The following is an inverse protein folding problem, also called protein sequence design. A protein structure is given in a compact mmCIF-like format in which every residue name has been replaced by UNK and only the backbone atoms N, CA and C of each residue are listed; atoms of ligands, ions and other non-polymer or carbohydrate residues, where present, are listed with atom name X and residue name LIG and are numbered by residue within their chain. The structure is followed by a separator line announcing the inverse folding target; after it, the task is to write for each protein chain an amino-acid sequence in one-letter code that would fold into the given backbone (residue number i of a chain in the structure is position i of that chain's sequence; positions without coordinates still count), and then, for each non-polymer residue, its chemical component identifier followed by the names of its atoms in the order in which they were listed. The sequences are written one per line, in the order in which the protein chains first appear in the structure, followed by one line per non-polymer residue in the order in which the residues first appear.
data_IF_791777227004
#
_entry.id   IF_791777227004
#
_cell.length_a   1.000
_cell.length_b   1.000
_cell.length_c   1.000
_cell.angle_alpha   90.00
_cell.angle_beta   90.00
_cell.angle_gamma   90.00
#
_symmetry.space_group_name_H-M   'P 1'
#
loop_
_entity.id
_entity.type
_entity.pdbx_description
1 polymer ?
#
# COMPACT_ATOMS: atom_id res chain seq x y z
N UNK A 1 42.68 -40.80 9.20
CA UNK A 1 42.04 -40.56 10.08
C UNK A 1 40.96 -39.80 9.76
N UNK A 2 39.62 -40.01 10.59
CA UNK A 2 38.10 -40.07 10.24
C UNK A 2 37.48 -38.83 9.38
N UNK A 3 36.39 -38.41 8.93
CA UNK A 3 35.40 -38.81 8.72
C UNK A 3 34.09 -38.02 7.71
N UNK A 4 34.38 -38.69 7.14
CA UNK A 4 32.40 -38.46 6.68
C UNK A 4 32.25 -37.19 6.89
N UNK A 5 31.04 -36.89 5.81
CA UNK A 5 30.75 -37.06 4.75
C UNK A 5 29.90 -35.83 3.53
N UNK A 6 29.66 -36.14 2.16
CA UNK A 6 29.21 -36.25 1.36
C UNK A 6 27.96 -35.22 0.95
N UNK A 7 27.96 -34.44 -0.11
CA UNK A 7 27.05 -35.25 -1.48
C UNK A 7 25.86 -34.10 -1.39
N UNK A 8 25.37 -33.08 -2.31
CA UNK A 8 25.77 -33.85 -4.11
C UNK A 8 25.22 -32.16 -4.91
N UNK A 9 25.34 -32.01 -6.25
CA UNK A 9 25.89 -31.13 -6.74
C UNK A 9 25.00 -30.41 -7.62
N UNK A 10 25.76 -29.50 -8.67
CA UNK A 10 25.27 -28.62 -9.57
C UNK A 10 24.64 -29.63 -10.84
N UNK A 11 23.39 -28.88 -11.38
CA UNK A 11 23.33 -29.14 -12.96
C UNK A 11 21.84 -28.53 -13.35
N UNK A 12 21.78 -27.75 -13.82
CA UNK A 12 22.18 -26.80 -14.90
C UNK A 12 21.32 -26.86 -16.38
N UNK A 13 20.81 -25.94 -16.69
CA UNK A 13 20.70 -25.61 -18.43
C UNK A 13 19.15 -26.26 -18.66
N UNK A 14 18.32 -25.63 -19.28
CA UNK A 14 18.44 -24.47 -20.56
C UNK A 14 17.10 -23.86 -20.72
N UNK A 15 17.05 -22.60 -21.98
CA UNK A 15 15.95 -21.80 -22.67
C UNK A 15 15.37 -22.13 -23.37
N UNK A 16 14.16 -22.13 -23.62
CA UNK A 16 13.60 -21.59 -24.94
C UNK A 16 13.06 -23.07 -26.07
N UNK A 17 11.58 -23.41 -25.78
CA UNK A 17 10.66 -23.58 -26.78
C UNK A 17 9.67 -24.31 -26.74
N UNK A 18 8.17 -23.87 -26.43
CA UNK A 18 7.32 -24.33 -26.97
C UNK A 18 6.15 -22.92 -26.92
N UNK A 19 5.42 -22.63 -27.66
CA UNK A 19 4.66 -21.24 -27.98
C UNK A 19 3.10 -22.18 -27.51
N UNK A 20 2.45 -21.28 -27.12
CA UNK A 20 1.02 -21.52 -26.39
C UNK A 20 0.52 -20.31 -25.89
N UNK A 21 -0.85 -19.81 -26.13
CA UNK A 21 -1.28 -18.88 -25.48
C UNK A 21 -2.10 -18.86 -24.54
N UNK A 22 -2.47 -17.68 -23.60
CA UNK A 22 -3.08 -17.49 -22.58
C UNK A 22 -2.99 -17.52 -21.33
N UNK A 23 -3.31 -16.95 -20.28
CA UNK A 23 -4.14 -16.66 -18.87
C UNK A 23 -3.09 -17.64 -17.96
N UNK A 24 -2.30 -17.53 -16.91
CA UNK A 24 -2.24 -17.73 -15.66
C UNK A 24 -1.76 -16.27 -14.80
N UNK A 25 -3.22 -16.57 -13.82
CA UNK A 25 -3.16 -15.45 -12.36
C UNK A 25 -1.81 -15.36 -11.68
N UNK A 26 -1.24 -14.19 -11.49
CA UNK A 26 -0.91 -13.56 -10.18
C UNK A 26 -0.81 -14.49 -8.76
N UNK A 27 0.00 -15.21 -8.84
CA UNK A 27 0.27 -15.87 -7.64
C UNK A 27 0.45 -14.75 -5.91
N UNK A 28 -0.22 -14.48 -5.40
CA UNK A 28 0.15 -13.54 -4.49
C UNK A 28 0.85 -14.05 -3.69
N UNK A 29 2.22 -13.86 -4.18
CA UNK A 29 3.57 -14.12 -2.89
C UNK A 29 3.69 -13.27 -1.87
N UNK A 30 3.00 -13.75 -0.54
CA UNK A 30 3.20 -12.85 0.37
C UNK A 30 4.90 -13.27 0.61
N UNK A 31 5.72 -12.48 0.94
CA UNK A 31 7.27 -12.17 0.94
C UNK A 31 6.97 -12.11 2.52
N UNK A 32 7.69 -13.23 3.47
CA UNK A 32 7.65 -12.57 4.96
C UNK A 32 9.32 -12.71 5.10
N UNK A 33 9.89 -11.62 5.13
CA UNK A 33 11.13 -11.57 5.97
C UNK A 33 11.38 -11.59 7.31
N UNK A 34 11.45 -13.05 7.64
CA UNK A 34 11.88 -12.83 9.21
C UNK A 34 13.34 -12.78 9.59
N UNK A 35 13.78 -11.39 10.26
CA UNK A 35 15.12 -11.29 11.14
C UNK A 35 15.19 -11.71 12.54
N UNK A 36 16.34 -12.36 12.93
CA UNK A 36 16.17 -12.93 14.27
C UNK A 36 17.43 -11.62 14.69
N UNK A 37 16.43 -11.12 15.83
CA UNK A 37 17.08 -10.21 16.75
C UNK A 37 17.75 -10.75 18.02
N UNK A 38 19.53 -11.05 17.30
CA UNK A 38 20.29 -10.80 18.21
C UNK A 38 20.19 -10.23 19.43
N UNK A 39 20.08 -10.26 20.64
CA UNK A 39 20.50 -9.93 21.89
C UNK A 39 21.87 -9.90 22.66
N UNK A 40 22.72 -9.03 22.73
CA UNK A 40 24.21 -8.95 23.38
C UNK A 40 23.44 -9.90 24.50
N UNK A 41 24.89 -10.72 24.95
CA UNK A 41 24.57 -11.64 26.34
C UNK A 41 23.76 -12.55 26.55
N UNK A 42 24.01 -14.16 26.35
CA UNK A 42 23.59 -15.16 26.91
C UNK A 42 22.28 -15.66 27.47
N UNK A 43 21.83 -16.23 26.82
CA UNK A 43 19.79 -16.73 27.50
C UNK A 43 20.31 -18.22 27.16
N UNK A 44 19.32 -19.50 28.05
CA UNK A 44 19.98 -21.01 28.12
C UNK A 44 18.77 -21.21 27.12
N UNK A 45 18.99 -22.71 27.16
CA UNK A 45 18.57 -23.77 26.22
C UNK A 45 17.28 -24.02 26.73
N UNK A 46 15.97 -22.88 26.68
CA UNK A 46 14.78 -23.79 26.69
C UNK A 46 13.64 -22.43 26.39
N UNK A 47 14.20 -21.03 25.84
CA UNK A 47 13.13 -19.76 25.86
C UNK A 47 13.06 -19.58 24.17
N UNK A 48 11.85 -19.73 23.64
CA UNK A 48 11.54 -20.05 22.01
C UNK A 48 11.81 -18.45 21.40
N UNK A 49 12.33 -18.32 20.62
CA UNK A 49 12.53 -17.30 19.45
C UNK A 49 11.43 -16.30 19.28
N UNK A 50 11.90 -15.09 19.71
CA UNK A 50 11.32 -13.83 20.05
C UNK A 50 11.28 -13.48 18.27
N UNK A 51 10.29 -14.03 17.03
CA UNK A 51 10.12 -14.07 16.06
C UNK A 51 9.32 -12.52 16.05
N UNK A 52 10.22 -10.98 15.36
CA UNK A 52 9.21 -10.40 15.02
C UNK A 52 8.88 -9.81 13.69
N UNK A 53 7.47 -10.40 13.18
CA UNK A 53 7.14 -10.59 12.03
C UNK A 53 7.26 -8.70 11.65
N UNK A 54 7.75 -8.57 10.72
CA UNK A 54 8.01 -7.24 9.93
C UNK A 54 6.94 -7.64 8.36
N UNK A 55 5.84 -6.82 8.67
CA UNK A 55 4.68 -7.60 7.45
C UNK A 55 4.95 -5.90 6.35
N UNK A 56 5.44 -6.16 5.63
CA UNK A 56 5.47 -5.30 4.52
C UNK A 56 4.18 -5.52 3.14
N UNK A 57 2.69 -4.73 3.68
CA UNK A 57 1.92 -4.88 2.92
C UNK A 57 2.02 -4.38 1.59
N UNK A 58 2.62 -4.43 0.68
CA UNK A 58 2.84 -3.39 -0.82
C UNK A 58 0.80 -3.89 -1.17
N UNK A 59 0.51 -2.45 -1.78
CA UNK A 59 -0.72 -2.10 -1.49
C UNK A 59 -2.10 -2.63 -1.68
N UNK A 60 -2.75 -2.97 -0.78
CA UNK A 60 -3.70 -3.63 -0.21
C UNK A 60 -4.39 -2.11 0.38
N UNK A 61 -5.38 -1.16 -0.06
CA UNK A 61 -6.18 -0.37 0.30
C UNK A 61 -7.37 -1.39 1.26
N UNK A 62 -7.18 -1.98 2.15
CA UNK A 62 -8.32 -2.14 2.83
C UNK A 62 -7.42 -2.51 4.27
N UNK A 63 -8.30 -1.96 5.33
CA UNK A 63 -8.08 -1.34 6.78
C UNK A 63 -8.53 -3.03 7.18
N UNK A 64 -9.31 -3.98 6.56
CA UNK A 64 -9.48 -5.35 7.04
C UNK A 64 -8.98 -6.53 6.98
N UNK A 65 -7.68 -5.99 5.89
CA UNK A 65 -6.41 -6.90 6.33
C UNK A 65 -5.23 -6.68 7.31
N UNK A 66 -5.23 -5.41 7.59
CA UNK A 66 -4.64 -4.52 8.61
C UNK A 66 -5.54 -5.13 10.02
N UNK A 67 -6.68 -4.80 9.99
CA UNK A 67 -7.25 -6.01 11.18
C UNK A 67 -7.35 -7.47 11.12
N UNK A 68 -7.18 -7.87 10.24
CA UNK A 68 -7.34 -9.52 9.97
C UNK A 68 -6.21 -9.79 10.46
N UNK A 69 -5.12 -9.13 10.41
CA UNK A 69 -3.79 -9.29 10.72
C UNK A 69 -3.36 -9.21 12.12
N UNK A 70 -3.82 -7.57 12.76
CA UNK A 70 -4.10 -7.88 13.95
C UNK A 70 -4.68 -8.80 14.99
N UNK A 71 -5.60 -9.03 14.48
CA UNK A 71 -6.66 -10.82 15.34
C UNK A 71 -5.96 -11.48 15.07
N UNK A 72 -5.56 -11.74 14.11
CA UNK A 72 -4.66 -13.16 14.26
C UNK A 72 -3.84 -13.40 14.95
N UNK A 73 -2.73 -11.93 15.37
CA UNK A 73 -1.77 -11.84 15.87
C UNK A 73 -2.30 -11.86 17.77
N UNK A 74 -3.63 -10.96 18.21
CA UNK A 74 -3.73 -11.38 19.16
C UNK A 74 -4.41 -12.42 19.58
N UNK A 75 -4.70 -13.50 18.94
CA UNK A 75 -5.69 -14.78 18.70
C UNK A 75 -4.67 -15.85 18.94
N UNK A 76 -3.26 -15.27 18.59
CA UNK A 76 -2.04 -16.29 18.70
C UNK A 76 -0.89 -16.00 20.11
N UNK A 77 -1.31 -15.11 20.66
CA UNK A 77 -0.26 -14.33 21.40
C UNK A 77 0.75 -13.42 20.88
N UNK A 78 1.15 -13.22 20.29
CA UNK A 78 2.19 -12.94 19.64
C UNK A 78 2.55 -11.08 19.89
N UNK A 79 2.90 -10.44 21.00
CA UNK A 79 3.92 -9.11 20.95
C UNK A 79 4.09 -8.39 19.94
N UNK A 80 3.78 -7.48 19.39
CA UNK A 80 4.10 -6.53 18.65
C UNK A 80 4.63 -4.99 19.07
N UNK A 81 5.98 -5.25 19.13
CA UNK A 81 6.55 -4.29 19.47
C UNK A 81 7.35 -3.20 18.37
N UNK A 82 6.57 -1.60 18.66
CA UNK A 82 7.30 -0.59 17.77
C UNK A 82 8.93 -0.25 18.07
N UNK A 83 9.30 -1.08 17.06
CA UNK A 83 11.36 -0.55 17.22
C UNK A 83 11.57 0.99 16.88
N UNK A 84 11.81 1.78 18.10
CA UNK A 84 12.41 2.80 17.82
C UNK A 84 13.68 2.64 17.77
N UNK A 85 14.50 2.64 16.17
CA UNK A 85 15.69 2.86 16.17
C UNK A 85 16.11 4.50 16.61
N UNK A 86 16.67 4.25 17.97
CA UNK A 86 17.21 5.28 18.54
C UNK A 86 18.74 4.99 18.85
N UNK A 87 20.11 5.01 18.34
CA UNK A 87 21.45 4.67 18.54
C UNK A 87 21.65 5.71 19.91
N UNK A 88 21.94 5.43 21.25
CA UNK A 88 23.05 6.34 21.57
C UNK A 88 23.61 5.22 23.05
N UNK A 89 24.96 5.45 23.23
CA UNK A 89 26.14 4.57 23.92
C UNK A 89 25.87 5.41 25.77
N UNK A 90 25.62 5.02 26.36
CA UNK A 90 26.13 4.76 27.99
C UNK A 90 25.73 5.38 28.93
N UNK A 91 25.56 5.26 30.29
CA UNK A 91 26.00 4.54 31.66
C UNK A 91 24.57 3.68 32.48
N UNK A 92 24.80 2.99 33.39
CA UNK A 92 24.00 2.20 34.30
C UNK A 92 23.86 2.65 35.25
N UNK A 93 22.50 2.53 35.98
CA UNK A 93 22.38 2.84 37.93
C UNK A 93 20.80 3.09 37.70
N UNK A 94 21.28 1.98 38.89
CA UNK A 94 19.27 1.26 39.10
C UNK A 94 18.23 2.29 39.62
N UNK A 95 16.77 1.41 39.71
CA UNK A 95 16.06 1.48 40.84
C UNK A 95 14.85 0.76 40.56
N UNK A 96 14.84 -0.23 40.53
CA UNK A 96 13.18 -1.20 40.85
C UNK A 96 12.34 -0.36 41.49
N UNK A 97 11.34 0.56 41.33
CA UNK A 97 10.31 0.68 42.15
C UNK A 97 8.74 -0.06 41.09
N UNK A 98 7.84 -0.60 41.94
CA UNK A 98 6.71 -1.47 41.39
C UNK A 98 5.36 -0.65 41.32
N UNK A 99 4.92 -0.26 40.02
CA UNK A 99 3.11 -0.43 40.26
C UNK A 99 2.80 0.42 39.12
N UNK A 100 2.17 0.45 38.08
CA UNK A 100 0.73 0.66 37.85
C UNK A 100 -0.69 -0.31 37.11
N UNK A 101 -1.45 0.19 37.77
CA UNK A 101 -2.90 -0.67 37.40
C UNK A 101 -3.40 -0.48 36.28
N UNK A 102 -4.47 -1.86 36.29
CA UNK A 102 -5.35 -1.83 34.71
C UNK A 102 -6.29 -0.13 34.44
N UNK A 103 -6.44 0.52 35.05
CA UNK A 103 -7.15 1.94 34.69
C UNK A 103 -6.17 2.69 34.01
N UNK A 104 -4.59 2.98 34.31
CA UNK A 104 -3.86 4.14 33.55
C UNK A 104 -3.20 3.16 31.89
N UNK A 105 -3.36 2.08 32.45
CA UNK A 105 -3.01 1.08 30.97
C UNK A 105 -3.76 1.44 30.12
N UNK A 106 -5.11 1.33 30.49
CA UNK A 106 -6.16 2.04 29.12
C UNK A 106 -6.55 3.34 29.12
N UNK A 107 -5.50 3.96 29.59
CA UNK A 107 -5.11 5.81 29.48
C UNK A 107 -4.36 5.72 28.45
N UNK A 108 -3.12 5.37 28.90
CA UNK A 108 -2.02 5.01 27.59
C UNK A 108 -2.19 4.51 26.64
N UNK A 109 -3.25 3.47 26.44
CA UNK A 109 -3.22 2.66 24.75
C UNK A 109 -4.51 3.29 24.44
N UNK A 110 -5.35 4.27 25.08
CA UNK A 110 -5.96 5.02 23.92
C UNK A 110 -5.27 6.61 23.45
N UNK A 111 -4.11 6.99 24.45
CA UNK A 111 -3.64 7.82 23.88
C UNK A 111 -2.31 7.35 22.77
N UNK A 112 -1.58 5.98 22.80
CA UNK A 112 -1.36 5.07 22.01
C UNK A 112 -2.15 4.90 20.28
N UNK A 113 -3.18 4.73 20.73
CA UNK A 113 -4.19 4.64 19.39
C UNK A 113 -4.44 5.94 18.78
N UNK A 114 -4.36 7.08 19.64
CA UNK A 114 -4.25 8.53 18.97
C UNK A 114 -3.10 8.70 18.17
N UNK A 115 -2.05 8.39 18.89
CA UNK A 115 -0.17 8.59 18.41
C UNK A 115 -0.44 7.58 16.95
N UNK A 116 -1.23 6.27 16.99
CA UNK A 116 -1.30 5.12 15.74
C UNK A 116 -1.92 5.76 14.75
N UNK A 117 -3.11 6.57 15.23
CA UNK A 117 -4.27 7.85 13.82
C UNK A 117 -3.25 8.33 13.39
N UNK A 118 -2.74 9.39 14.47
CA UNK A 118 -1.60 9.87 13.85
C UNK A 118 -0.31 9.70 12.60
N UNK A 119 -0.02 8.40 13.00
CA UNK A 119 0.59 7.61 11.73
C UNK A 119 0.06 7.51 10.50
N UNK A 120 -1.32 6.90 10.60
CA UNK A 120 -1.90 6.82 9.46
C UNK A 120 -2.79 7.90 8.63
N UNK A 121 -2.84 8.90 9.46
CA UNK A 121 -3.18 10.05 8.31
C UNK A 121 -2.42 11.04 7.68
N UNK A 122 -2.57 10.56 6.37
CA UNK A 122 -1.42 10.59 5.30
C UNK A 122 -1.89 12.30 5.06
N UNK A 123 -0.98 12.29 4.16
CA UNK A 123 -0.44 13.85 4.06
C UNK A 123 -1.63 14.65 3.84
N UNK A 124 -1.99 15.53 4.62
CA UNK A 124 -3.39 16.39 3.78
C UNK A 124 -2.71 17.76 2.62
N UNK A 125 -3.59 17.21 1.55
CA UNK A 125 -2.89 18.12 0.24
C UNK A 125 -3.14 19.90 0.59
N UNK A 126 -4.20 20.39 1.11
CA UNK A 126 -3.96 21.66 1.82
C UNK A 126 -2.66 22.10 2.55
N UNK A 127 -1.98 21.20 3.45
CA UNK A 127 -0.78 21.85 3.78
C UNK A 127 0.68 21.59 3.29
N UNK A 128 0.32 21.20 1.94
CA UNK A 128 1.68 21.15 1.26
C UNK A 128 1.93 22.25 -0.13
N UNK A 129 3.52 22.54 0.24
CA UNK A 129 3.56 23.91 -0.54
C UNK A 129 4.73 23.12 -1.44
N UNK A 130 4.47 23.37 -2.40
CA UNK A 130 5.70 22.92 -4.09
C UNK A 130 6.17 23.85 -4.29
N UNK A 131 7.80 23.45 -3.71
CA UNK A 131 9.04 24.57 -4.02
C UNK A 131 9.81 23.86 -5.42
N UNK A 132 9.45 24.90 -6.59
CA UNK A 132 10.15 24.64 -7.72
C UNK A 132 11.38 25.73 -7.87
N UNK A 133 12.77 25.22 -7.57
CA UNK A 133 14.29 25.93 -7.30
C UNK A 133 14.34 26.10 -8.72
N UNK A 134 14.44 27.18 -9.40
CA UNK A 134 15.19 27.74 -10.95
C UNK A 134 14.62 27.02 -11.92
N UNK A 135 13.73 26.86 -11.95
CA UNK A 135 13.24 26.07 -12.94
C UNK A 135 13.61 26.65 -14.73
N UNK A 136 13.58 26.14 -15.43
CA UNK A 136 14.10 26.55 -16.61
C UNK A 136 12.73 26.72 -17.87
N UNK A 137 11.94 26.27 -17.89
CA UNK A 137 11.18 26.55 -18.95
C UNK A 137 9.63 26.52 -18.27
N UNK A 138 8.65 27.34 -18.82
CA UNK A 138 7.63 28.27 -17.82
C UNK A 138 6.46 27.26 -17.88
N UNK A 139 7.28 25.88 -19.16
CA UNK A 139 6.18 25.08 -19.51
C UNK A 139 6.01 23.90 -18.57
N UNK A 140 7.10 23.81 -17.66
CA UNK A 140 7.33 22.75 -16.89
C UNK A 140 6.97 23.21 -15.73
N UNK A 141 6.61 24.30 -15.63
CA UNK A 141 5.92 25.01 -14.49
C UNK A 141 4.48 25.03 -14.19
N UNK A 142 3.92 25.47 -15.56
CA UNK A 142 2.72 25.38 -15.89
C UNK A 142 2.05 23.84 -15.92
N UNK A 143 2.98 23.19 -16.35
CA UNK A 143 2.74 21.34 -16.24
C UNK A 143 2.97 21.04 -14.83
N UNK A 144 3.16 21.21 -14.16
CA UNK A 144 2.81 20.92 -12.56
C UNK A 144 2.37 21.74 -12.23
N UNK A 145 1.68 22.97 -12.20
CA UNK A 145 0.13 23.74 -11.62
C UNK A 145 -0.99 22.38 -11.86
N UNK A 146 -0.80 22.60 -13.17
CA UNK A 146 -2.00 21.30 -13.73
C UNK A 146 -1.69 19.61 -12.67
N UNK A 147 -0.51 19.34 -12.85
CA UNK A 147 -0.63 18.24 -11.91
C UNK A 147 -0.88 18.21 -10.36
N UNK A 148 -0.46 19.35 -10.03
CA UNK A 148 -0.87 20.06 -8.41
C UNK A 148 -2.56 19.80 -8.38
N UNK A 149 -3.10 20.72 -9.34
CA UNK A 149 -4.72 20.95 -9.30
C UNK A 149 -5.44 19.86 -9.42
N UNK A 150 -4.80 18.78 -10.60
CA UNK A 150 -5.52 17.07 -10.52
C UNK A 150 -5.53 16.73 -9.47
N UNK A 151 -4.68 17.28 -8.20
CA UNK A 151 -4.33 15.91 -7.37
C UNK A 151 -5.18 16.80 -6.19
N UNK A 152 -5.33 18.15 -6.22
CA UNK A 152 -6.37 18.98 -5.49
C UNK A 152 -5.06 19.77 -4.81
N UNK A 153 -3.37 19.82 -4.82
CA UNK A 153 -2.56 20.42 -4.32
C UNK A 153 -2.78 22.17 -4.56
N UNK A 154 -2.80 22.91 -3.74
CA UNK A 154 -2.98 24.52 -4.23
C UNK A 154 -2.11 25.16 -4.08
N UNK A 155 -0.66 25.25 -3.87
CA UNK A 155 0.41 26.06 -3.48
C UNK A 155 1.51 25.98 -4.31
N UNK A 156 2.06 26.12 -4.81
CA UNK A 156 3.27 26.60 -6.08
C UNK A 156 4.36 28.27 -5.29
N UNK A 157 5.49 27.18 -4.46
CA UNK A 157 6.45 28.63 -4.40
C UNK A 157 7.44 28.42 -5.71
N UNK A 158 8.37 29.50 -6.02
CA UNK A 158 9.00 29.72 -7.19
C UNK A 158 10.26 30.28 -6.44
N UNK A 159 11.69 29.38 -6.34
CA UNK A 159 12.59 30.30 -5.68
C UNK A 159 13.64 30.64 -7.21
N UNK A 160 13.73 32.04 -7.36
CA UNK A 160 14.46 32.51 -8.53
C UNK A 160 13.41 33.64 -9.21
N UNK A 161 14.12 33.97 -10.14
CA UNK A 161 13.20 35.03 -11.27
C UNK A 161 12.41 34.68 -12.08
N UNK A 162 11.10 35.02 -12.25
CA UNK A 162 9.91 33.85 -13.44
C UNK A 162 10.55 34.24 -14.73
N UNK A 163 10.50 32.40 -14.96
CA UNK A 163 10.75 31.78 -16.47
C UNK A 163 9.71 32.38 -17.53
N UNK A 164 9.16 33.33 -17.46
CA UNK A 164 7.98 33.83 -18.43
C UNK A 164 6.93 33.01 -18.62
N UNK A 165 6.11 33.05 -17.39
CA UNK A 165 4.90 32.29 -16.35
C UNK A 165 3.62 32.22 -17.97
N UNK A 166 3.40 34.05 -17.78
CA UNK A 166 2.35 34.70 -18.90
C UNK A 166 2.74 34.55 -20.27
N UNK A 167 3.72 33.87 -20.76
CA UNK A 167 3.59 33.34 -22.06
C UNK A 167 2.59 32.19 -22.76
N UNK A 168 1.81 32.85 -23.76
CA UNK A 168 0.46 31.55 -24.71
C UNK A 168 1.10 30.29 -24.08
N UNK A 169 2.00 29.73 -24.60
CA UNK A 169 2.96 28.19 -24.29
C UNK A 169 2.40 27.84 -23.41
N UNK A 170 3.23 28.87 -22.23
CA UNK A 170 2.78 27.92 -21.02
C UNK A 170 1.67 28.41 -20.28
N UNK A 171 0.41 29.16 -20.88
CA UNK A 171 -0.77 29.11 -20.26
C UNK A 171 -1.70 28.58 -20.78
N UNK A 172 -1.65 27.97 -22.17
CA UNK A 172 -2.03 26.32 -22.47
C UNK A 172 -1.99 25.52 -21.62
N UNK A 173 -0.58 25.14 -21.23
CA UNK A 173 -0.42 23.84 -20.25
C UNK A 173 -0.92 24.19 -19.34
N UNK A 174 -0.78 25.12 -18.74
CA UNK A 174 -1.96 25.09 -16.94
C UNK A 174 -3.70 24.94 -17.35
N UNK A 175 -3.75 24.48 -18.92
CA UNK A 175 -5.31 24.10 -19.00
C UNK A 175 -6.24 23.54 -17.39
N UNK A 176 -6.79 24.27 -17.29
CA UNK A 176 -8.04 24.01 -16.30
C UNK A 176 -7.13 24.61 -14.94
N UNK A 177 -5.94 25.40 -14.92
CA UNK A 177 -4.79 25.38 -13.38
C UNK A 177 -4.52 26.92 -13.28
N UNK A 178 -4.95 27.63 -14.38
CA UNK A 178 -4.39 29.38 -14.59
C UNK A 178 -4.81 29.71 -12.79
N UNK A 179 -6.02 29.72 -12.14
CA UNK A 179 -5.81 30.08 -10.72
C UNK A 179 -4.20 29.94 -10.21
N UNK A 180 -3.57 28.68 -10.22
CA UNK A 180 -2.85 28.07 -9.35
C UNK A 180 -1.33 28.82 -10.09
N UNK A 181 -1.51 28.46 -11.39
CA UNK A 181 -0.86 29.47 -12.13
C UNK A 181 -0.14 31.06 -11.87
N UNK A 182 -1.62 31.53 -11.69
CA UNK A 182 -1.12 32.98 -11.59
C UNK A 182 -1.30 33.64 -9.86
N UNK A 183 -1.05 32.66 -9.08
CA UNK A 183 -0.62 32.52 -7.88
C UNK A 183 0.63 32.26 -7.35
N UNK A 184 1.18 31.96 -8.27
CA UNK A 184 2.50 31.25 -7.75
C UNK A 184 3.58 32.18 -7.07
N UNK A 185 3.81 32.16 -5.45
CA UNK A 185 4.71 33.15 -5.06
C UNK A 185 6.10 32.90 -5.32
N UNK A 186 6.95 34.73 -5.64
CA UNK A 186 8.13 34.00 -5.68
C UNK A 186 9.34 34.77 -4.44
N UNK A 187 10.22 33.89 -4.53
CA UNK A 187 11.22 33.57 -3.41
C UNK A 187 12.75 34.31 -4.16
N UNK A 188 13.49 35.05 -3.30
CA UNK A 188 15.10 35.29 -3.23
C UNK A 188 15.75 34.16 -3.22
N UNK A 189 15.47 33.38 -2.63
CA UNK A 189 16.13 31.93 -1.67
C UNK A 189 15.35 30.80 -1.50
N UNK A 190 16.17 29.81 -1.46
CA UNK A 190 15.43 28.40 -1.25
C UNK A 190 15.04 28.27 0.83
N UNK A 191 15.96 29.09 1.51
CA UNK A 191 16.06 29.31 2.57
C UNK A 191 14.83 30.17 3.10
N UNK A 192 14.10 31.44 2.39
CA UNK A 192 13.08 32.09 2.36
C UNK A 192 11.99 31.23 2.10
N UNK A 193 12.16 30.70 0.82
CA UNK A 193 10.77 29.77 0.73
C UNK A 193 10.65 28.53 1.71
N UNK A 194 11.28 28.11 2.41
CA UNK A 194 11.07 27.06 3.65
C UNK A 194 10.79 28.05 4.67
N UNK A 195 10.92 28.66 5.12
CA UNK A 195 10.92 29.28 6.24
C UNK A 195 9.69 28.89 7.37
N UNK A 196 8.58 29.09 6.68
CA UNK A 196 7.56 28.83 7.72
C UNK A 196 7.01 27.26 7.37
N UNK A 197 8.06 26.50 7.41
CA UNK A 197 7.72 24.72 6.96
C UNK A 197 8.38 23.91 8.14
N UNK A 198 7.35 23.23 8.81
CA UNK A 198 7.58 22.42 9.72
C UNK A 198 8.61 21.20 9.06
N UNK A 199 8.75 20.79 7.75
CA UNK A 199 9.04 19.53 7.10
C UNK A 199 9.24 20.10 5.86
N UNK A 200 10.73 20.20 5.28
CA UNK A 200 10.99 19.75 3.88
C UNK A 200 11.43 18.88 3.73
N UNK A 201 11.20 18.61 2.39
CA UNK A 201 11.77 17.23 1.42
C UNK A 201 12.46 17.14 0.14
N UNK A 202 13.21 17.20 0.26
CA UNK A 202 14.44 17.63 -1.25
C UNK A 202 14.21 16.48 -2.24
N UNK A 203 14.00 16.41 -3.72
CA UNK A 203 13.92 15.24 -4.18
C UNK A 203 14.93 15.35 -5.06
N UNK A 204 15.53 14.09 -5.17
CA UNK A 204 16.87 13.75 -5.81
C UNK A 204 16.56 12.34 -6.90
N UNK A 205 17.32 12.72 -8.18
CA UNK A 205 17.39 11.18 -8.97
C UNK A 205 18.68 10.73 -8.49
N UNK A 206 19.54 10.98 -7.58
CA UNK A 206 21.08 10.36 -7.31
C UNK A 206 20.51 9.52 -6.17
N UNK A 207 21.43 8.32 -6.48
CA UNK A 207 21.39 6.65 -5.63
C UNK A 207 21.93 7.70 -3.72
N UNK A 208 20.95 7.08 -3.01
CA UNK A 208 21.02 7.49 -1.76
C UNK A 208 20.04 6.10 -1.32
N UNK A 209 20.74 5.32 -0.30
CA UNK A 209 20.14 4.44 0.75
C UNK A 209 19.33 4.75 1.16
N UNK A 210 19.52 5.92 2.51
CA UNK A 210 18.49 6.47 3.50
C UNK A 210 17.18 7.64 2.40
N UNK A 211 17.05 7.66 1.05
CA UNK A 211 16.20 8.35 0.73
C UNK A 211 14.85 7.99 0.60
N UNK A 212 13.75 8.40 1.10
CA UNK A 212 12.56 7.72 1.34
C UNK A 212 11.34 7.89 0.22
N UNK A 213 10.85 6.70 -0.27
CA UNK A 213 10.30 6.84 -1.04
C UNK A 213 8.96 7.83 -1.76
N UNK A 214 8.65 8.18 -2.53
CA UNK A 214 6.95 9.22 -2.72
C UNK A 214 6.23 8.31 -1.74
N UNK A 215 6.39 7.23 -1.61
CA UNK A 215 5.03 6.48 -0.89
C UNK A 215 5.28 6.85 0.78
N UNK A 216 6.34 6.29 0.79
CA UNK A 216 6.52 6.71 2.41
C UNK A 216 6.86 8.14 2.81
N UNK A 217 6.92 8.68 2.17
CA UNK A 217 6.63 10.44 2.05
C UNK A 217 4.90 10.94 2.47
N UNK A 218 4.50 10.23 1.49
CA UNK A 218 3.23 10.42 1.48
C UNK A 218 2.64 10.21 3.43
N UNK A 219 2.64 8.81 3.32
CA UNK A 219 2.54 8.20 4.51
C UNK A 219 3.22 8.78 6.08
N UNK A 220 4.33 9.42 6.24
CA UNK A 220 4.77 9.30 6.82
C UNK A 220 5.14 11.30 7.27
N UNK A 221 4.97 11.27 6.13
CA UNK A 221 5.11 13.18 6.13
C UNK A 221 4.63 14.19 6.92
N UNK A 222 3.45 13.47 7.38
CA UNK A 222 2.27 14.15 7.70
C UNK A 222 2.45 14.56 9.41
N UNK A 223 2.80 13.68 9.50
CA UNK A 223 2.81 13.24 11.20
C UNK A 223 4.14 13.67 11.46
N UNK A 224 5.50 14.11 10.57
CA UNK A 224 6.95 14.77 10.27
C UNK A 224 6.48 16.20 10.90
N UNK A 225 5.28 16.66 10.13
CA UNK A 225 5.13 17.78 9.87
C UNK A 225 4.51 18.31 11.23
N UNK A 226 3.94 17.40 12.25
CA UNK A 226 3.31 17.75 13.39
C UNK A 226 1.88 18.70 13.37
N UNK A 227 1.27 18.52 12.54
CA UNK A 227 -0.21 19.40 12.06
C UNK A 227 0.68 20.75 11.38
N UNK A 228 1.71 20.85 10.78
CA UNK A 228 2.42 22.35 10.40
C UNK A 228 2.16 22.43 8.80
N UNK A 229 3.14 23.19 8.19
CA UNK A 229 3.36 23.50 6.64
C UNK A 229 4.63 22.12 6.11
N UNK A 230 4.27 21.24 5.15
CA UNK A 230 5.41 20.44 4.41
C UNK A 230 5.44 21.36 3.23
N UNK A 231 6.59 21.29 3.12
CA UNK A 231 7.56 21.37 1.58
C UNK A 231 8.19 20.61 0.92
N UNK A 232 7.49 20.29 -0.29
CA UNK A 232 8.51 19.66 -1.36
C UNK A 232 9.31 19.88 -2.19
N UNK A 233 10.78 19.48 -1.77
CA UNK A 233 11.44 20.67 -2.97
C UNK A 233 11.90 20.00 -4.15
N UNK A 234 11.79 20.48 -5.00
CA UNK A 234 12.14 20.12 -6.73
C UNK A 234 13.18 20.81 -7.40
N UNK A 235 14.43 20.29 -7.59
CA UNK A 235 15.66 21.39 -8.35
C UNK A 235 15.22 21.65 -10.34
N UNK A 236 16.37 22.31 -10.34
CA UNK A 236 16.48 22.60 -11.81
C UNK A 236 16.51 21.47 -13.14
N UNK A 237 16.04 21.12 -14.04
CA UNK A 237 16.10 19.77 -14.70
C UNK A 237 17.64 20.13 -15.07
N UNK A 238 18.24 20.21 -15.35
CA UNK A 238 19.94 20.02 -15.73
C UNK A 238 20.84 19.19 -14.45
N UNK A 239 20.09 20.00 -13.54
CA UNK A 239 21.22 20.01 -12.37
C UNK A 239 20.68 19.22 -10.94
N UNK A 240 19.31 19.50 -10.66
CA UNK A 240 18.78 18.90 -9.59
C UNK A 240 19.29 20.25 -8.59
N UNK A 241 18.80 19.75 -7.60
CA UNK A 241 19.08 20.28 -5.92
C UNK A 241 20.80 20.32 -6.16
N UNK A 242 21.25 21.57 -5.43
CA UNK A 242 22.25 21.40 -4.88
C UNK A 242 22.77 20.43 -3.64
N UNK A 243 23.67 20.67 -3.11
CA UNK A 243 24.51 19.72 -1.95
C UNK A 243 23.74 20.92 -1.00
N UNK A 244 24.14 22.32 -0.97
CA UNK A 244 23.51 23.09 -0.05
C UNK A 244 22.33 23.21 0.02
N UNK A 245 21.21 23.03 -1.33
CA UNK A 245 19.68 23.34 -1.41
C UNK A 245 19.61 21.85 -0.48
N UNK A 246 19.86 20.75 -0.70
CA UNK A 246 19.70 19.35 -0.06
C UNK A 246 19.82 19.17 1.78
N UNK A 247 21.17 19.59 2.24
CA UNK A 247 21.04 20.42 3.47
C UNK A 247 20.36 20.91 3.98
N UNK A 248 19.15 21.88 3.47
CA UNK A 248 18.08 22.37 3.95
C UNK A 248 16.91 21.16 4.23
N UNK A 249 16.95 20.34 3.71
CA UNK A 249 15.60 18.99 3.49
C UNK A 249 15.86 18.21 4.79
N UNK A 250 14.88 18.02 5.33
CA UNK A 250 14.95 17.02 6.16
C UNK A 250 14.82 15.81 6.14
N UNK A 251 14.06 15.36 4.72
CA UNK A 251 14.12 14.27 3.92
C UNK A 251 14.89 14.65 2.63
N UNK A 252 15.53 13.14 2.13
CA UNK A 252 15.57 13.15 0.90
C UNK A 252 14.12 12.36 0.06
N UNK A 253 14.01 12.35 -0.97
CA UNK A 253 12.75 11.98 -1.57
C UNK A 253 13.66 11.25 -2.81
N UNK A 254 13.56 10.30 -3.06
CA UNK A 254 14.01 9.42 -4.59
C UNK A 254 12.71 8.67 -5.47
N UNK A 255 12.54 9.34 -6.41
CA UNK A 255 11.55 8.63 -7.29
C UNK A 255 11.96 7.33 -8.03
N UNK A 256 12.10 6.05 -7.64
CA UNK A 256 12.40 4.79 -8.63
C UNK A 256 11.99 5.08 -9.84
N UNK A 257 13.12 4.88 -10.75
CA UNK A 257 13.17 4.89 -12.10
C UNK A 257 14.31 4.06 -12.63
N UNK A 258 14.01 4.26 -14.07
CA UNK A 258 15.58 3.15 -14.61
C UNK A 258 16.64 3.25 -14.36
N UNK A 259 17.54 2.84 -13.87
CA UNK A 259 19.04 3.14 -13.63
C UNK A 259 19.83 4.02 -14.94
N UNK A 260 19.12 3.39 -16.58
CA UNK A 260 19.43 4.08 -17.54
C UNK A 260 18.78 5.56 -17.62
N UNK A 261 17.80 5.70 -17.77
CA UNK A 261 17.21 7.24 -17.10
C UNK A 261 16.55 7.55 -15.81
N UNK A 262 17.60 7.92 -15.02
CA UNK A 262 17.43 8.18 -13.35
C UNK A 262 16.55 9.75 -13.34
N UNK A 263 16.55 10.56 -14.90
CA UNK A 263 15.72 11.60 -14.38
C UNK A 263 14.65 11.93 -14.79
N UNK A 264 13.74 12.47 -14.12
CA UNK A 264 12.33 12.20 -14.58
C UNK A 264 11.95 13.98 -15.40
N UNK A 265 11.21 14.17 -16.12
CA UNK A 265 10.99 15.87 -16.40
C UNK A 265 10.13 16.11 -15.07
N UNK A 266 10.63 17.53 -14.74
CA UNK A 266 9.89 18.10 -13.79
C UNK A 266 8.65 17.84 -13.00
N UNK A 267 7.48 17.80 -14.28
CA UNK A 267 6.04 18.03 -13.63
C UNK A 267 5.65 16.82 -13.66
N UNK A 268 6.49 15.74 -14.31
CA UNK A 268 6.12 14.05 -14.22
C UNK A 268 6.60 13.89 -12.24
N UNK A 269 7.93 14.30 -12.22
CA UNK A 269 8.29 14.22 -10.88
C UNK A 269 6.98 15.22 -9.88
N UNK A 270 6.36 15.95 -9.34
CA UNK A 270 5.59 16.62 -8.86
C UNK A 270 4.44 15.70 -9.27
N UNK A 271 3.96 15.20 -10.26
CA UNK A 271 2.82 14.40 -10.69
C UNK A 271 2.59 13.26 -9.84
N UNK A 272 4.26 12.42 -9.62
CA UNK A 272 4.40 11.11 -9.11
C UNK A 272 4.44 11.25 -7.27
N UNK A 273 4.19 12.54 -6.57
CA UNK A 273 4.53 12.90 -4.89
C UNK A 273 3.10 13.24 -5.41
N UNK A 274 2.67 14.24 -5.74
CA UNK A 274 1.67 14.92 -5.77
C UNK A 274 0.42 13.76 -6.00
N UNK A 275 0.62 12.37 -6.27
CA UNK A 275 -0.84 11.45 -6.45
C UNK A 275 -0.30 10.73 -5.22
N UNK A 276 1.19 10.41 -4.99
CA UNK A 276 0.61 9.33 -3.50
C UNK A 276 0.18 10.44 -2.35
N UNK A 277 0.61 11.53 -2.53
CA UNK A 277 -0.29 12.36 -1.67
C UNK A 277 -1.78 12.46 -1.52
N UNK A 278 -2.19 12.50 -3.00
CA UNK A 278 -3.59 12.41 -2.99
C UNK A 278 -4.30 10.66 -2.50
N UNK A 279 -3.26 9.39 -2.94
CA UNK A 279 -3.31 8.51 -2.37
C UNK A 279 -3.39 8.21 -1.16
N UNK A 280 -2.35 8.79 -0.38
CA UNK A 280 -2.42 8.71 1.08
C UNK A 280 -3.88 9.22 2.33
N UNK A 281 -4.14 10.40 1.32
CA UNK A 281 -5.28 11.24 1.80
C UNK A 281 -7.03 10.23 1.92
N UNK A 282 -7.21 10.15 2.97
CA UNK A 282 -8.43 9.44 3.06
C UNK A 282 -9.56 10.10 1.65
N UNK A 283 -9.77 10.43 0.93
CA UNK A 283 -10.97 10.98 0.18
C UNK A 283 -12.19 9.71 -0.66
N UNK A 284 -13.15 10.40 0.04
CA UNK A 284 -14.10 9.23 -0.16
C UNK A 284 -14.87 8.34 0.32
N UNK A 285 -15.67 7.78 1.09
CA UNK A 285 -16.21 6.89 1.55
C UNK A 285 -15.40 5.56 0.56
N UNK A 286 -15.36 4.46 1.30
CA UNK A 286 -15.40 2.92 0.39
C UNK A 286 -16.73 3.31 0.00
N UNK A 287 -16.93 2.58 -1.51
CA UNK A 287 -18.16 2.64 -2.20
C UNK A 287 -18.55 1.69 -1.50
N UNK A 288 -19.89 1.43 -0.97
CA UNK A 288 -20.44 0.30 0.24
C UNK A 288 -19.47 -0.85 -0.11
N UNK A 289 -19.19 -1.53 0.17
CA UNK A 289 -18.63 -2.75 -0.03
C UNK A 289 -19.71 -3.85 -0.21
N UNK A 290 -20.24 -4.01 -1.24
CA UNK A 290 -21.22 -5.02 -1.72
C UNK A 290 -21.48 -6.06 -0.51
N UNK A 291 -22.66 -6.27 0.16
CA UNK A 291 -23.00 -7.26 0.99
C UNK A 291 -22.57 -8.33 0.86
N UNK A 292 -21.74 -9.36 1.37
CA UNK A 292 -21.90 -10.43 0.38
C UNK A 292 -22.61 -11.23 0.99
N UNK A 293 -23.16 -12.70 0.39
CA UNK A 293 -23.83 -13.83 1.27
C UNK A 293 -23.55 -13.71 2.70
N UNK A 294 -24.19 -14.05 3.45
CA UNK A 294 -24.49 -14.85 5.20
C UNK A 294 -23.52 -15.97 4.40
N UNK A 295 -22.89 -17.05 4.85
CA UNK A 295 -22.69 -18.23 5.28
C UNK A 295 -23.49 -19.09 4.74
N UNK A 296 -24.82 -19.36 5.75
CA UNK A 296 -25.72 -19.47 5.41
C UNK A 296 -26.44 -19.78 4.48
N UNK A 297 -26.25 -18.61 3.44
CA UNK A 297 -27.18 -18.59 2.04
C UNK A 297 -26.27 -19.25 1.44
N UNK A 298 -24.90 -19.64 1.13
CA UNK A 298 -24.19 -19.65 0.36
C UNK A 298 -24.25 -21.53 0.86
N UNK A 299 -24.20 -22.24 2.13
CA UNK A 299 -24.63 -23.71 2.18
C UNK A 299 -25.96 -23.95 2.25
N UNK A 300 -27.01 -23.00 1.92
CA UNK A 300 -28.44 -23.30 1.48
C UNK A 300 -28.07 -23.33 -0.47
N UNK A 301 -27.47 -22.62 -0.63
CA UNK A 301 -27.32 -22.76 -2.17
C UNK A 301 -26.21 -23.86 -2.99
N UNK A 302 -25.59 -24.48 -1.88
CA UNK A 302 -24.75 -25.63 -2.19
C UNK A 302 -25.75 -26.80 -1.85
N UNK A 303 -26.29 -26.81 -0.71
CA UNK A 303 -27.38 -27.97 -0.75
C UNK A 303 -28.12 -28.30 -2.10
N UNK A 304 -29.12 -27.22 -2.50
CA UNK A 304 -29.32 -27.19 -3.47
C UNK A 304 -29.39 -27.71 -4.50
N UNK A 305 -28.01 -27.26 -4.89
CA UNK A 305 -27.38 -27.42 -6.44
C UNK A 305 -26.79 -28.83 -6.25
N UNK A 306 -26.39 -29.55 -4.99
CA UNK A 306 -26.08 -31.02 -4.66
C UNK A 306 -27.60 -31.50 -5.27
N UNK A 307 -28.43 -31.34 -4.91
CA UNK A 307 -29.63 -32.16 -5.19
C UNK A 307 -29.82 -32.45 -6.72
N UNK A 308 -29.70 -30.71 -7.33
CA UNK A 308 -30.03 -31.02 -8.18
C UNK A 308 -29.05 -31.61 -9.41
N UNK A 309 -27.65 -31.54 -9.11
CA UNK A 309 -26.73 -32.32 -9.80
C UNK A 309 -26.76 -33.72 -9.64
N UNK A 310 -27.03 -33.94 -8.29
CA UNK A 310 -27.11 -35.94 -8.00
C UNK A 310 -28.59 -35.81 -8.88
N UNK A 311 -29.44 -35.19 -9.24
CA UNK A 311 -30.85 -35.54 -9.93
C UNK A 311 -30.63 -35.73 -11.51
N UNK A 312 -29.37 -35.16 -12.26
CA UNK A 312 -29.05 -35.57 -13.35
C UNK A 312 -27.95 -36.20 -13.95
N UNK A 313 -27.37 -36.83 -12.25
CA UNK A 313 -26.24 -37.78 -12.31
C UNK A 313 -24.67 -37.08 -12.82
N UNK A 314 -24.99 -35.82 -12.41
CA UNK A 314 -23.39 -35.15 -12.51
C UNK A 314 -22.34 -35.32 -11.49
N UNK A 315 -22.96 -35.62 -9.85
CA UNK A 315 -22.19 -36.37 -8.82
C UNK A 315 -22.82 -37.53 -8.86
N UNK A 316 -21.40 -38.17 -8.73
CA UNK A 316 -21.49 -39.47 -8.10
C UNK A 316 -22.06 -39.65 -6.71
N UNK A 317 -23.15 -40.45 -6.70
CA UNK A 317 -23.80 -40.94 -5.41
C UNK A 317 -22.87 -41.18 -3.92
N UNK A 318 -22.35 -42.15 -4.27
CA UNK A 318 -21.11 -42.51 -3.43
C UNK A 318 -20.48 -41.83 -2.55
N UNK A 319 -19.95 -40.71 -3.52
CA UNK A 319 -19.20 -39.21 -2.98
C UNK A 319 -19.56 -38.65 -3.43
N UNK A 320 -20.54 -37.48 -3.28
CA UNK A 320 -20.84 -36.07 -4.01
C UNK A 320 -20.61 -35.20 -3.42
N UNK A 321 -19.21 -35.62 -1.83
CA UNK A 321 -18.81 -34.31 -1.13
C UNK A 321 -17.54 -33.63 -2.28
N UNK A 322 -16.64 -34.24 -2.60
CA UNK A 322 -15.53 -33.93 -3.66
C UNK A 322 -15.40 -33.12 -4.11
N UNK A 323 -16.80 -32.85 -5.19
CA UNK A 323 -16.93 -31.90 -6.48
C UNK A 323 -17.48 -30.61 -5.20
N UNK A 324 -18.45 -30.94 -4.41
CA UNK A 324 -19.41 -29.71 -3.77
C UNK A 324 -18.15 -29.18 -2.64
N UNK A 325 -17.10 -29.83 -2.22
CA UNK A 325 -15.93 -29.28 -1.64
C UNK A 325 -15.38 -27.91 -2.55
N UNK A 326 -14.94 -28.32 -3.86
CA UNK A 326 -14.49 -27.75 -4.42
C UNK A 326 -15.11 -25.80 -5.16
N UNK A 327 -16.34 -26.28 -5.06
CA UNK A 327 -17.52 -25.45 -5.31
C UNK A 327 -17.73 -24.35 -4.70
N UNK A 328 -17.01 -25.25 -3.07
CA UNK A 328 -17.19 -24.20 -1.97
C UNK A 328 -16.45 -23.37 -2.07
N UNK A 329 -15.06 -24.15 -2.23
CA UNK A 329 -13.65 -23.22 -2.05
C UNK A 329 -13.92 -22.18 -3.27
N UNK A 330 -14.07 -22.65 -4.66
CA UNK A 330 -14.39 -21.51 -5.49
C UNK A 330 -15.47 -20.02 -5.03
N UNK A 331 -16.92 -20.80 -4.76
CA UNK A 331 -17.69 -19.71 -3.91
C UNK A 331 -16.73 -18.91 -2.96
N UNK A 332 -16.21 -19.19 -1.94
CA UNK A 332 -15.73 -18.68 -1.15
C UNK A 332 -14.63 -17.50 -1.12
N UNK A 333 -13.67 -17.73 -2.68
CA UNK A 333 -12.94 -16.75 -3.04
C UNK A 333 -13.68 -15.94 -4.01
N UNK A 334 -14.51 -16.51 -4.50
CA UNK A 334 -15.51 -15.41 -5.34
C UNK A 334 -16.53 -14.15 -4.58
N UNK A 335 -16.50 -14.83 -3.34
CA UNK A 335 -17.38 -13.42 -2.24
C UNK A 335 -18.38 -13.40 -2.75
N UNK A 336 -19.50 -14.20 -3.40
CA UNK A 336 -20.90 -13.49 -3.74
C UNK A 336 -21.99 -12.96 -3.18
N UNK A 337 -22.36 -11.96 -3.42
CA UNK A 337 -23.49 -11.47 -2.66
C UNK A 337 -24.92 -12.07 -2.47
N UNK A 338 -25.68 -12.02 -1.75
CA UNK A 338 -27.09 -12.14 -1.60
C UNK A 338 -27.99 -12.61 -2.56
N UNK A 339 -28.09 -11.73 -4.10
CA UNK A 339 -28.11 -11.76 -4.72
C UNK A 339 -27.67 -12.50 -5.75
N UNK A 340 -26.59 -12.73 -5.95
CA UNK A 340 -25.88 -13.77 -6.68
C UNK A 340 -26.11 -15.51 -5.84
N UNK A 341 -25.65 -15.92 -4.42
CA UNK A 341 -26.49 -17.18 -4.02
C UNK A 341 -28.20 -17.20 -4.16
N UNK A 342 -28.90 -16.32 -4.35
CA UNK A 342 -30.08 -16.46 -4.48
C UNK A 342 -30.57 -16.49 -6.21
N UNK A 343 -29.94 -16.14 -7.05
CA UNK A 343 -29.36 -16.76 -8.60
C UNK A 343 -28.64 -18.17 -8.89
N UNK A 344 -27.74 -18.57 -7.57
CA UNK A 344 -27.30 -20.17 -7.47
C UNK A 344 -28.55 -21.32 -7.70
N UNK A 345 -29.13 -21.02 -6.36
CA UNK A 345 -30.69 -21.17 -5.62
C UNK A 345 -31.50 -21.59 -6.73
N UNK A 346 -31.93 -20.47 -8.10
CA UNK A 346 -32.92 -20.60 -8.90
C UNK A 346 -32.00 -20.82 -10.09
N UNK A 347 -30.92 -20.96 -10.29
CA UNK A 347 -29.90 -22.74 -10.93
C UNK A 347 -30.56 -23.86 -10.71
N UNK A 348 -29.78 -24.28 -9.18
CA UNK A 348 -30.33 -25.56 -8.72
C UNK A 348 -31.73 -26.25 -8.66
N UNK A 349 -32.66 -25.30 -8.38
CA UNK A 349 -34.27 -25.76 -8.88
C UNK A 349 -34.47 -25.74 -10.51
N UNK A 350 -34.06 -24.90 -11.23
CA UNK A 350 -34.12 -25.33 -12.56
C UNK A 350 -33.34 -26.48 -13.04
N UNK A 351 -32.68 -27.08 -12.57
CA UNK A 351 -31.76 -28.50 -12.85
C UNK A 351 -32.59 -29.73 -12.21
N UNK A 352 -33.20 -29.85 -11.35
CA UNK A 352 -33.64 -29.99 -10.63
C UNK A 352 -35.14 -30.46 -11.38
N UNK A 353 -36.10 -29.55 -11.29
CA UNK A 353 -37.14 -29.97 -12.43
C UNK A 353 -36.55 -29.96 -13.92
N UNK A 354 -35.46 -30.00 -14.42
CA UNK A 354 -35.39 -30.30 -15.66
C UNK A 354 -35.15 -31.94 -15.33
N UNK A 355 -34.17 -32.30 -14.33
CA UNK A 355 -34.14 -33.93 -13.98
C UNK A 355 -35.42 -34.73 -13.39
N UNK A 356 -36.31 -34.22 -13.31
CA UNK A 356 -37.97 -34.59 -13.02
C UNK A 356 -38.42 -34.89 -14.30
N UNK A 357 -38.46 -34.03 -15.30
CA UNK A 357 -38.85 -34.51 -16.66
C UNK A 357 -38.36 -35.81 -17.67
N UNK A 358 -36.93 -35.51 -16.89
CA UNK A 358 -36.08 -36.72 -17.66
C UNK A 358 -36.64 -38.04 -17.32
N UNK A 359 -36.55 -37.51 -15.89
CA UNK A 359 -37.37 -39.18 -15.28
C UNK A 359 -38.58 -40.09 -15.24
N UNK A 360 -39.34 -38.61 -15.99
CA UNK A 360 -40.82 -38.94 -16.34
C UNK A 360 -41.13 -39.42 -17.51
N UNK A 361 -40.37 -38.86 -18.41
CA UNK A 361 -40.55 -39.32 -19.83
C UNK A 361 -39.86 -40.31 -20.13
N UNK A 362 -38.99 -41.32 -19.50
CA UNK A 362 -38.52 -42.64 -19.82
C UNK A 362 -40.07 -43.96 -19.38
N UNK A 363 -41.13 -43.14 -18.30
CA UNK A 363 -42.07 -44.21 -18.30
C UNK A 363 -43.23 -44.30 -18.97
N UNK A 364 -43.31 -43.24 -20.10
CA UNK A 364 -44.52 -43.75 -20.76
C UNK A 364 -43.77 -44.26 -22.22
N UNK A 365 -43.03 -44.51 -22.79
CA UNK A 365 -42.23 -45.83 -23.72
C UNK A 365 -42.49 -46.65 -23.28
N UNK A 366 -43.33 -47.61 -22.71
CA UNK A 366 -43.19 -48.81 -22.60
C UNK A 366 -45.02 -49.99 -22.75
#
# INVERSE_FOLDING_TARGET
MKREGLVDPGRGVDARRARGSEERHLELAVLLQLEAVAGRDGLAHHEADLLAAVVDALPLRSGAIAREVGRQVERRGLEVRAVQEQAHLDEPGGHDQPRDGPRERARDGAQDLQGLANYTAGMDPASVDVVLVRPRNPANVAAACRALKNMGLGSVRLVGDDPGLGRPEARNLAYGAWDLLDSVRFFGGLRQAVADATFVAGTSGREDPTAWSPRRLASEGGARAAGGRTCLVFGPESSGLTGEELSLCHARVRIASDPEQPSLNLAQAVLILAYEIRLSHPGEPEAPAMERAAAGELEAALGELEEGLLGIGYLNRDNPGAILAELRLLLTRAGPTSREASLLRGLARQIRWAAGRIAGGAGESR
#
